data_IF_699227466025
#
_entry.id   IF_699227466025
#
_cell.length_a   1.000
_cell.length_b   1.000
_cell.length_c   1.000
_cell.angle_alpha   90.00
_cell.angle_beta   90.00
_cell.angle_gamma   90.00
#
_symmetry.space_group_name_H-M   'P 1'
#
loop_
_entity.id
_entity.type
_entity.pdbx_description
1 polymer ?
#
# COMPACT_ATOMS: atom_id res chain seq x y z
N UNK A 1 -57.91 -13.07 17.56
CA UNK A 1 -57.09 -12.66 17.19
C UNK A 1 -55.53 -12.65 17.35
N UNK A 2 -55.23 -12.16 16.16
CA UNK A 2 -54.25 -13.28 15.48
C UNK A 2 -52.51 -13.11 16.21
N UNK A 3 -51.91 -13.75 16.70
CA UNK A 3 -50.56 -13.82 17.62
C UNK A 3 -49.72 -14.65 16.76
N UNK A 4 -49.80 -15.51 15.99
CA UNK A 4 -49.51 -17.27 15.00
C UNK A 4 -48.65 -16.59 14.13
N UNK A 5 -48.47 -15.25 13.09
CA UNK A 5 -48.05 -14.63 12.24
C UNK A 5 -46.72 -14.82 13.04
N UNK A 6 -46.03 -14.15 14.27
CA UNK A 6 -45.02 -13.56 14.54
C UNK A 6 -43.91 -14.76 14.83
N UNK A 7 -44.60 -15.61 15.41
CA UNK A 7 -44.21 -17.01 15.88
C UNK A 7 -43.17 -18.04 14.70
N UNK A 8 -43.66 -17.43 12.95
CA UNK A 8 -43.21 -18.03 12.00
C UNK A 8 -41.87 -17.42 10.96
N UNK A 9 -41.87 -15.92 11.81
CA UNK A 9 -40.76 -15.63 11.11
C UNK A 9 -39.69 -15.23 12.50
N UNK A 10 -38.77 -15.81 12.41
CA UNK A 10 -37.65 -15.92 13.35
C UNK A 10 -36.66 -15.58 12.81
N UNK A 11 -36.37 -14.01 13.52
CA UNK A 11 -35.64 -13.00 13.40
C UNK A 11 -33.97 -12.88 12.46
N UNK A 12 -33.76 -14.66 12.86
CA UNK A 12 -32.42 -14.83 12.04
C UNK A 12 -33.06 -15.61 10.73
N UNK A 13 -34.26 -16.01 10.29
CA UNK A 13 -34.69 -16.42 8.76
C UNK A 13 -34.57 -15.89 7.63
N UNK A 14 -34.41 -14.16 8.09
CA UNK A 14 -34.64 -13.01 6.96
C UNK A 14 -32.97 -12.87 7.02
N UNK A 15 -32.50 -13.24 5.50
CA UNK A 15 -31.79 -12.87 4.68
C UNK A 15 -31.53 -11.46 4.25
N UNK A 16 -31.33 -11.26 5.44
CA UNK A 16 -30.96 -9.18 5.27
C UNK A 16 -29.46 -9.41 5.43
N UNK A 17 -28.93 -9.15 4.08
CA UNK A 17 -27.13 -8.82 3.81
C UNK A 17 -26.89 -7.81 4.79
N UNK A 18 -26.39 -7.93 5.78
CA UNK A 18 -25.50 -7.25 6.85
C UNK A 18 -24.26 -5.95 5.82
N UNK A 19 -24.38 -5.00 5.65
CA UNK A 19 -23.29 -4.36 5.11
C UNK A 19 -21.76 -5.17 5.89
N UNK A 20 -21.55 -5.86 5.03
CA UNK A 20 -19.94 -6.72 4.97
C UNK A 20 -18.85 -5.62 5.02
N UNK A 21 -18.80 -4.67 6.42
CA UNK A 21 -18.02 -3.59 6.75
C UNK A 21 -16.42 -4.60 6.79
N UNK A 22 -16.00 -5.66 6.24
CA UNK A 22 -14.89 -6.19 5.85
C UNK A 22 -14.60 -6.70 4.38
N UNK A 23 -15.84 -6.07 3.96
CA UNK A 23 -15.50 -6.50 2.01
C UNK A 23 -14.46 -5.33 1.59
N UNK A 24 -14.82 -4.00 1.67
CA UNK A 24 -14.13 -2.85 1.76
C UNK A 24 -12.58 -2.60 1.83
N UNK A 25 -12.74 -3.05 3.50
CA UNK A 25 -11.53 -2.59 3.90
C UNK A 25 -10.39 -3.79 3.59
N UNK A 26 -10.68 -5.28 2.83
CA UNK A 26 -9.88 -6.55 2.92
C UNK A 26 -9.17 -5.96 1.56
N UNK A 27 -10.00 -5.73 0.60
CA UNK A 27 -9.34 -5.37 -0.81
C UNK A 27 -8.63 -4.29 -0.55
N UNK A 28 -8.92 -3.22 0.01
CA UNK A 28 -7.63 -1.99 -0.63
C UNK A 28 -6.64 -2.40 0.53
N UNK A 29 -6.36 -3.00 1.61
CA UNK A 29 -5.15 -3.23 2.36
C UNK A 29 -4.51 -4.12 1.48
N UNK A 30 -5.35 -5.35 0.16
CA UNK A 30 -4.53 -6.28 -0.18
C UNK A 30 -3.71 -5.28 -1.27
N UNK A 31 -4.69 -4.41 -2.21
CA UNK A 31 -3.85 -3.48 -3.66
C UNK A 31 -2.38 -2.89 -2.73
N UNK A 32 -2.68 -1.85 -1.22
CA UNK A 32 -1.71 -1.09 -1.11
C UNK A 32 -0.60 -2.19 -0.50
N UNK A 33 -0.86 -3.08 -0.13
CA UNK A 33 0.38 -4.14 0.32
C UNK A 33 1.45 -4.77 -1.23
N UNK A 34 0.45 -5.07 -1.79
CA UNK A 34 1.24 -5.02 -3.31
C UNK A 34 1.59 -4.02 -3.67
N UNK A 35 1.13 -2.77 -4.12
CA UNK A 35 1.91 -1.49 -4.34
C UNK A 35 2.71 -1.21 -3.98
N UNK A 36 2.79 -1.09 -2.59
CA UNK A 36 4.10 -0.69 -1.65
C UNK A 36 5.66 -1.77 -1.63
N UNK A 37 5.08 -3.39 -2.14
CA UNK A 37 5.99 -3.85 -1.99
C UNK A 37 6.60 -3.97 -3.61
N UNK A 38 5.99 -3.66 -4.39
CA UNK A 38 6.91 -3.35 -5.39
C UNK A 38 7.46 -2.18 -5.65
N UNK A 39 7.06 -0.99 -5.36
CA UNK A 39 7.73 0.00 -4.82
C UNK A 39 9.08 -0.01 -4.22
N UNK A 40 8.74 -0.80 -3.39
CA UNK A 40 9.92 -1.09 -2.29
C UNK A 40 11.19 -1.69 -3.27
N UNK A 41 10.63 -2.81 -3.79
CA UNK A 41 11.63 -3.82 -4.58
C UNK A 41 12.06 -2.57 -5.44
N UNK A 42 11.67 -1.61 -6.34
CA UNK A 42 11.86 -1.36 -7.70
C UNK A 42 12.71 0.11 -6.92
N UNK A 43 12.81 0.57 -5.98
CA UNK A 43 13.59 1.73 -5.44
C UNK A 43 14.94 1.04 -5.05
N UNK A 44 15.05 -0.66 -4.16
CA UNK A 44 16.11 -1.16 -4.00
C UNK A 44 17.26 -1.67 -4.98
N UNK A 45 16.36 -1.90 -6.23
CA UNK A 45 16.95 -2.29 -7.44
C UNK A 45 17.42 -1.23 -8.20
N UNK A 46 16.89 0.28 -7.96
CA UNK A 46 17.38 1.47 -8.67
C UNK A 46 19.15 2.20 -7.59
N UNK A 47 18.70 1.96 -6.43
CA UNK A 47 19.66 1.97 -5.72
C UNK A 47 20.92 1.12 -5.54
N UNK A 48 20.76 -0.13 -5.61
CA UNK A 48 21.89 -0.98 -6.33
C UNK A 48 22.34 -0.53 -7.58
N UNK A 49 21.86 -0.56 -8.39
CA UNK A 49 22.49 -0.49 -9.37
C UNK A 49 22.94 1.02 -9.70
N UNK A 50 22.64 1.91 -9.27
CA UNK A 50 23.10 3.23 -9.05
C UNK A 50 24.77 2.95 -8.22
N UNK A 51 24.84 2.73 -7.40
CA UNK A 51 25.61 2.18 -6.36
C UNK A 51 26.78 1.50 -6.92
N UNK A 52 26.42 0.35 -7.75
CA UNK A 52 27.50 -0.59 -8.61
C UNK A 52 27.80 0.80 -9.73
N UNK A 53 26.87 1.46 -10.37
CA UNK A 53 28.39 2.74 -11.52
C UNK A 53 28.87 3.41 -10.74
N UNK A 54 28.67 3.78 -9.60
CA UNK A 54 29.59 4.66 -8.62
C UNK A 54 30.84 4.05 -9.01
N UNK A 55 31.05 2.70 -8.04
CA UNK A 55 32.17 2.41 -8.25
C UNK A 55 32.47 1.54 -9.40
N UNK A 56 31.95 1.59 -10.45
CA UNK A 56 32.39 1.02 -11.95
C UNK A 56 32.92 2.49 -12.74
N UNK A 57 32.29 3.43 -11.87
CA UNK A 57 32.34 4.93 -13.03
C UNK A 57 33.69 5.36 -13.34
N UNK A 58 34.97 4.53 -12.82
CA UNK A 58 36.59 4.63 -12.90
C UNK A 58 37.06 6.30 -12.85
N UNK A 59 36.36 7.26 -12.48
CA UNK A 59 36.55 8.75 -11.93
C UNK A 59 36.13 9.54 -13.03
N UNK A 60 34.83 9.06 -14.00
CA UNK A 60 33.49 9.81 -14.73
C UNK A 60 33.31 10.42 -13.57
N UNK A 61 33.19 12.04 -13.58
CA UNK A 61 32.49 12.55 -12.90
C UNK A 61 31.13 13.04 -13.00
N UNK A 62 30.54 12.58 -14.51
CA UNK A 62 29.35 12.96 -14.74
C UNK A 62 28.33 11.57 -14.31
N UNK A 63 28.94 10.16 -14.43
CA UNK A 63 28.62 9.03 -14.11
C UNK A 63 28.23 9.24 -12.90
N UNK A 64 29.13 9.46 -12.15
CA UNK A 64 29.15 9.63 -10.30
C UNK A 64 27.85 10.45 -9.88
N UNK A 65 27.64 11.84 -10.53
CA UNK A 65 26.90 12.68 -10.19
C UNK A 65 25.04 11.99 -10.85
N UNK A 66 25.13 11.31 -12.27
CA UNK A 66 23.74 10.73 -12.48
C UNK A 66 23.34 9.43 -11.10
N UNK A 67 24.46 8.55 -10.70
CA UNK A 67 24.20 7.95 -9.86
C UNK A 67 23.33 7.90 -8.16
N UNK A 68 24.24 9.42 -8.19
CA UNK A 68 23.91 10.17 -7.02
C UNK A 68 22.74 10.80 -7.03
N UNK A 69 21.83 11.01 -7.98
CA UNK A 69 20.76 11.89 -8.42
C UNK A 69 19.74 10.87 -7.96
N UNK A 70 19.96 9.79 -9.21
CA UNK A 70 19.33 8.38 -8.75
C UNK A 70 18.94 7.71 -7.90
N UNK A 71 19.87 7.91 -6.42
CA UNK A 71 20.14 7.56 -5.39
C UNK A 71 18.66 8.28 -4.48
N UNK A 72 18.92 9.66 -5.17
CA UNK A 72 18.43 10.78 -4.28
C UNK A 72 17.30 10.32 -4.59
N UNK A 73 16.71 10.79 -5.70
CA UNK A 73 15.29 10.53 -6.53
C UNK A 73 14.60 8.93 -5.60
N UNK A 74 15.34 8.16 -6.05
CA UNK A 74 14.93 6.61 -5.10
C UNK A 74 14.27 6.69 -3.74
N UNK A 75 15.31 7.00 -3.10
CA UNK A 75 15.17 7.68 -1.19
C UNK A 75 14.50 8.44 -0.87
N UNK A 76 13.56 9.75 -2.03
CA UNK A 76 12.48 10.94 -1.69
C UNK A 76 11.17 9.43 -2.18
N UNK A 77 11.48 9.41 -3.40
CA UNK A 77 10.05 8.86 -3.80
C UNK A 77 9.57 7.17 -2.68
N UNK A 78 10.46 6.34 -1.55
CA UNK A 78 10.34 5.83 -0.75
C UNK A 78 9.93 6.47 0.44
N UNK A 79 10.15 7.91 0.65
CA UNK A 79 9.82 8.20 1.52
C UNK A 79 8.44 8.74 1.75
N UNK A 80 8.28 9.51 0.25
CA UNK A 80 6.75 10.12 0.34
C UNK A 80 5.70 8.39 0.01
N UNK A 81 5.90 7.54 -0.50
CA UNK A 81 5.42 6.37 0.12
C UNK A 81 5.20 5.78 1.43
N UNK A 82 6.15 5.89 2.22
CA UNK A 82 5.86 5.74 3.52
C UNK A 82 4.75 6.90 3.91
N UNK A 83 4.67 7.83 4.13
CA UNK A 83 4.06 9.05 4.13
C UNK A 83 2.73 8.77 3.33
N UNK A 84 2.17 8.43 2.35
CA UNK A 84 0.97 8.18 1.76
C UNK A 84 0.50 6.91 2.50
N UNK A 85 1.45 5.59 3.08
CA UNK A 85 0.63 4.95 3.79
C UNK A 85 0.06 5.32 5.24
N UNK A 86 1.08 6.35 5.89
CA UNK A 86 0.60 7.01 7.05
C UNK A 86 -0.81 7.93 7.00
N UNK A 87 -1.50 8.53 5.51
CA UNK A 87 -2.08 9.43 5.24
C UNK A 87 -3.66 8.36 5.26
N UNK A 88 -3.32 7.00 4.22
CA UNK A 88 -4.27 6.68 4.07
C UNK A 88 -5.15 5.88 5.27
N UNK A 89 -3.68 5.51 6.18
CA UNK A 89 -4.40 4.53 7.57
C UNK A 89 -4.99 6.09 8.28
N UNK A 90 -4.67 7.07 8.42
CA UNK A 90 -5.10 7.99 8.96
C UNK A 90 -6.57 8.48 9.07
N UNK A 91 -6.67 8.43 7.25
CA UNK A 91 -7.77 8.73 6.72
C UNK A 91 -9.12 7.90 7.03
N UNK A 92 -8.73 6.47 6.95
CA UNK A 92 -9.29 4.65 7.46
C UNK A 92 -9.91 4.65 8.89
N UNK A 93 -9.20 6.01 9.49
CA UNK A 93 -9.42 5.76 11.80
C UNK A 93 -8.42 4.83 12.07
N UNK A 94 -7.48 4.28 11.30
CA UNK A 94 -6.99 3.03 12.09
C UNK A 94 -5.35 3.55 12.86
N UNK A 95 -5.35 4.86 13.04
CA UNK A 95 -4.76 5.48 13.56
C UNK A 95 -5.30 6.72 14.61
#
# INVERSE_FOLDING_TARGET
MPRRFAALIEEGDINIPMPDDGLTSVRIQDGLRVMFGIMAAVAVLIIAISALRIVLSRGNSQDVQKARDAIIYASIGLAISMSAFAIVTFVLGRV
#
